data_IF_006790194768
#
_entry.id   IF_006790194768
#
_cell.length_a   1.000
_cell.length_b   1.000
_cell.length_c   1.000
_cell.angle_alpha   90.00
_cell.angle_beta   90.00
_cell.angle_gamma   90.00
#
_symmetry.space_group_name_H-M   'P 1'
#
loop_
_entity.id
_entity.type
_entity.pdbx_description
1 polymer ?
#
# COMPACT_ATOMS: atom_id res chain seq x y z
N UNK A 1 -2.70 17.43 14.77
CA UNK A 1 -2.44 18.68 13.99
C UNK A 1 -0.65 18.23 13.15
N UNK A 2 -1.37 17.76 12.12
CA UNK A 2 -0.41 17.29 11.12
C UNK A 2 0.34 18.53 10.27
N UNK A 3 1.49 19.10 10.85
CA UNK A 3 2.42 20.17 9.85
C UNK A 3 3.22 19.42 9.33
N UNK A 4 2.82 18.97 7.79
CA UNK A 4 3.35 18.35 6.82
C UNK A 4 4.14 19.77 6.03
N UNK A 5 5.40 19.71 6.47
CA UNK A 5 6.76 20.36 5.96
C UNK A 5 6.60 20.09 4.37
N UNK A 6 5.69 20.50 3.57
CA UNK A 6 5.76 20.45 2.59
C UNK A 6 6.71 21.96 1.83
N UNK A 7 8.26 21.16 1.78
CA UNK A 7 9.52 21.44 1.52
C UNK A 7 9.34 21.26 -0.26
N UNK A 8 8.62 21.87 -0.97
CA UNK A 8 8.41 21.58 -2.21
C UNK A 8 10.06 21.95 -2.96
N UNK A 9 10.94 20.40 -3.43
CA UNK A 9 12.11 20.09 -4.49
C UNK A 9 11.59 20.24 -5.76
N UNK A 10 11.06 20.70 -6.66
CA UNK A 10 11.35 20.01 -7.55
C UNK A 10 12.32 20.40 -8.21
N UNK A 11 13.37 18.92 -8.56
CA UNK A 11 14.23 19.35 -8.92
C UNK A 11 14.23 18.79 -10.42
N UNK A 12 13.49 20.60 -11.43
CA UNK A 12 12.80 20.65 -13.03
C UNK A 12 13.98 19.84 -13.30
N UNK A 13 15.32 20.12 -13.32
CA UNK A 13 16.55 19.67 -14.07
C UNK A 13 16.32 18.05 -14.16
N UNK A 14 16.55 17.07 -13.29
CA UNK A 14 16.52 16.12 -13.25
C UNK A 14 14.79 15.54 -13.84
N UNK A 15 13.95 16.30 -13.37
CA UNK A 15 12.76 15.57 -13.93
C UNK A 15 12.82 15.69 -15.74
N UNK A 16 13.13 17.36 -15.72
CA UNK A 16 13.57 17.32 -17.50
C UNK A 16 14.17 15.94 -18.10
N UNK A 17 15.10 15.12 -17.54
CA UNK A 17 15.97 14.09 -17.63
C UNK A 17 15.17 13.23 -17.52
N UNK A 18 14.46 12.62 -16.82
CA UNK A 18 13.37 11.35 -16.46
C UNK A 18 12.23 11.25 -17.48
N UNK A 19 11.66 12.46 -17.40
CA UNK A 19 11.15 12.99 -18.74
C UNK A 19 11.51 12.47 -19.92
N UNK A 20 12.71 12.51 -20.25
CA UNK A 20 13.25 12.69 -21.78
C UNK A 20 13.11 13.87 -22.95
N UNK A 21 12.83 14.78 -22.04
CA UNK A 21 13.42 16.50 -22.31
C UNK A 21 14.73 16.20 -23.05
N UNK A 22 14.32 16.88 -24.65
CA UNK A 22 15.80 17.35 -25.63
C UNK A 22 14.76 18.50 -26.00
N UNK A 23 15.64 19.60 -26.10
CA UNK A 23 15.60 21.07 -26.94
C UNK A 23 15.45 20.62 -28.25
N UNK A 24 14.44 20.68 -28.96
CA UNK A 24 13.98 20.67 -30.27
C UNK A 24 14.92 21.33 -31.16
N UNK A 25 15.42 20.04 -31.82
CA UNK A 25 15.99 19.88 -33.06
C UNK A 25 15.61 20.66 -34.57
N UNK A 26 15.89 22.30 -34.51
CA UNK A 26 15.47 22.81 -35.47
C UNK A 26 15.24 22.29 -36.72
N UNK A 27 13.34 22.36 -36.45
CA UNK A 27 12.42 22.50 -37.59
C UNK A 27 11.23 23.49 -37.77
N UNK A 28 11.89 24.26 -39.29
CA UNK A 28 11.56 24.94 -39.77
C UNK A 28 12.33 26.07 -40.48
N UNK A 29 12.53 25.76 -42.01
CA UNK A 29 12.92 26.54 -42.96
C UNK A 29 12.20 27.90 -43.15
N UNK A 30 10.88 27.77 -42.98
CA UNK A 30 10.04 29.25 -43.13
C UNK A 30 9.09 29.85 -42.00
N UNK A 31 10.21 30.40 -41.10
CA UNK A 31 9.54 31.71 -40.69
C UNK A 31 9.26 33.27 -41.41
N UNK A 32 8.18 33.56 -41.40
CA UNK A 32 8.24 34.70 -42.13
C UNK A 32 8.44 35.87 -41.24
N UNK A 33 9.83 36.28 -41.66
CA UNK A 33 10.87 37.09 -40.86
C UNK A 33 10.22 38.47 -40.37
N UNK A 34 9.43 38.87 -41.19
CA UNK A 34 8.75 40.16 -40.90
C UNK A 34 7.78 40.37 -40.31
N UNK A 35 7.01 38.91 -39.78
CA UNK A 35 6.14 39.34 -38.53
C UNK A 35 6.68 39.98 -36.81
N UNK A 36 7.85 39.89 -36.88
CA UNK A 36 8.87 39.94 -35.70
C UNK A 36 8.89 41.74 -35.93
N UNK A 37 9.20 41.98 -37.10
CA UNK A 37 9.42 43.56 -37.84
C UNK A 37 8.37 44.16 -37.03
N UNK A 38 7.18 44.09 -36.62
CA UNK A 38 6.01 44.92 -36.82
C UNK A 38 5.88 44.69 -35.11
N UNK A 39 6.34 44.23 -34.45
CA UNK A 39 5.99 44.26 -33.31
C UNK A 39 6.66 45.36 -31.81
N UNK A 40 5.63 46.44 -32.04
CA UNK A 40 5.97 47.24 -30.74
C UNK A 40 6.53 46.87 -29.46
N UNK A 41 8.05 46.81 -28.92
CA UNK A 41 7.48 45.74 -27.66
C UNK A 41 7.93 47.24 -26.65
N UNK A 42 7.85 48.34 -27.28
CA UNK A 42 7.72 49.60 -26.39
C UNK A 42 6.16 49.60 -26.05
N UNK A 43 5.11 49.03 -26.65
CA UNK A 43 3.73 49.43 -26.22
C UNK A 43 3.66 48.09 -25.60
N UNK A 44 3.71 46.51 -26.30
CA UNK A 44 3.76 45.51 -24.88
C UNK A 44 4.39 45.85 -23.67
N UNK A 45 5.19 46.35 -23.65
CA UNK A 45 5.80 46.86 -22.04
C UNK A 45 4.68 47.80 -21.22
N UNK A 46 4.19 48.65 -21.76
CA UNK A 46 3.79 49.93 -21.30
C UNK A 46 1.88 49.17 -20.90
N UNK A 47 1.59 48.15 -21.78
CA UNK A 47 0.25 48.04 -21.99
C UNK A 47 0.23 46.68 -20.89
N UNK A 48 1.38 45.82 -20.89
CA UNK A 48 1.32 44.43 -20.30
C UNK A 48 0.65 43.30 -20.61
N UNK A 49 0.94 43.76 -22.32
CA UNK A 49 0.13 43.13 -23.37
C UNK A 49 0.90 41.39 -23.45
N UNK A 50 0.74 40.45 -22.24
CA UNK A 50 1.13 39.29 -22.45
C UNK A 50 0.61 38.41 -23.48
N UNK A 51 -0.71 38.43 -24.04
CA UNK A 51 -1.28 38.23 -25.02
C UNK A 51 -0.65 38.19 -26.44
N UNK A 52 -0.06 39.20 -26.79
CA UNK A 52 1.06 39.68 -27.75
C UNK A 52 2.24 39.03 -27.91
N UNK A 53 3.00 38.80 -26.74
CA UNK A 53 4.05 38.09 -25.89
C UNK A 53 3.69 36.47 -26.51
N UNK A 54 2.72 35.70 -25.72
CA UNK A 54 2.50 34.47 -25.85
C UNK A 54 1.92 34.33 -27.06
N UNK A 55 1.46 34.82 -28.19
CA UNK A 55 1.11 34.76 -29.58
C UNK A 55 2.57 34.51 -30.72
N UNK A 56 3.82 35.69 -29.94
CA UNK A 56 5.29 35.29 -30.68
C UNK A 56 6.52 34.41 -30.22
N UNK A 57 5.98 33.96 -29.44
CA UNK A 57 6.91 32.75 -28.09
C UNK A 57 7.28 31.79 -29.35
N UNK A 58 6.39 31.04 -30.19
CA UNK A 58 6.81 30.02 -30.66
C UNK A 58 7.71 30.91 -31.92
N UNK A 59 7.20 32.02 -32.79
CA UNK A 59 8.51 32.98 -33.75
C UNK A 59 9.69 33.13 -32.78
N UNK A 60 9.38 33.09 -31.52
CA UNK A 60 10.81 33.54 -30.66
C UNK A 60 11.71 32.27 -30.97
N UNK A 61 11.25 31.29 -30.74
CA UNK A 61 11.82 29.92 -30.43
C UNK A 61 12.29 29.49 -31.34
N UNK A 62 11.49 29.52 -32.12
CA UNK A 62 12.05 29.02 -34.19
C UNK A 62 13.49 29.83 -34.95
N UNK A 63 12.74 31.42 -34.16
CA UNK A 63 13.85 32.04 -35.51
C UNK A 63 15.43 31.93 -35.25
N UNK A 64 15.70 31.45 -36.52
CA UNK A 64 17.07 31.88 -36.58
C UNK A 64 17.94 32.78 -37.27
N UNK A 65 19.20 33.28 -36.74
CA UNK A 65 19.53 34.00 -37.28
C UNK A 65 20.49 33.62 -38.61
N UNK A 66 20.63 34.82 -40.05
CA UNK A 66 20.95 34.31 -40.93
C UNK A 66 22.49 34.36 -40.63
N UNK A 67 23.80 33.65 -41.11
CA UNK A 67 24.58 33.61 -41.40
C UNK A 67 25.68 35.06 -41.36
N UNK A 68 24.88 35.64 -42.36
CA UNK A 68 25.48 37.34 -42.15
C UNK A 68 25.00 38.01 -41.24
N UNK A 69 24.11 37.79 -41.02
CA UNK A 69 23.74 38.59 -39.71
C UNK A 69 24.15 37.96 -38.09
N UNK A 70 24.64 37.16 -38.21
CA UNK A 70 25.34 36.34 -37.06
C UNK A 70 26.65 36.96 -37.20
N UNK A 71 27.34 37.09 -38.30
CA UNK A 71 28.71 37.29 -38.52
C UNK A 71 28.93 39.03 -38.10
N UNK A 72 27.98 40.10 -38.05
CA UNK A 72 28.00 41.10 -37.96
C UNK A 72 27.42 41.48 -36.41
N UNK A 73 26.70 40.50 -35.82
CA UNK A 73 26.58 40.35 -34.57
C UNK A 73 27.70 39.99 -33.73
N UNK A 74 27.80 40.49 -32.39
CA UNK A 74 29.22 40.32 -30.94
C UNK A 74 28.50 38.48 -30.83
N UNK A 75 29.60 37.90 -30.90
CA UNK A 75 29.04 36.35 -30.33
C UNK A 75 28.50 36.03 -29.14
N UNK A 76 28.87 37.05 -27.96
CA UNK A 76 28.38 37.09 -27.01
C UNK A 76 26.71 36.98 -27.05
N UNK A 77 26.63 38.22 -28.17
CA UNK A 77 24.81 38.29 -28.41
C UNK A 77 23.77 36.99 -29.31
N UNK A 78 24.79 36.43 -29.69
CA UNK A 78 24.44 34.72 -30.69
C UNK A 78 24.55 34.39 -29.49
N UNK A 79 25.04 33.84 -28.74
CA UNK A 79 24.95 33.30 -27.49
C UNK A 79 24.37 33.13 -26.65
N UNK A 80 23.96 34.61 -25.65
CA UNK A 80 22.84 35.13 -24.85
C UNK A 80 21.23 35.01 -26.00
N UNK A 81 21.05 34.98 -26.89
CA UNK A 81 20.22 35.18 -27.97
C UNK A 81 19.69 33.68 -27.88
N UNK A 82 20.78 32.27 -28.02
CA UNK A 82 20.65 31.13 -28.26
C UNK A 82 20.03 30.30 -26.95
N UNK A 83 20.85 30.95 -25.94
CA UNK A 83 20.09 30.41 -24.78
C UNK A 83 19.22 31.24 -24.40
N UNK A 84 18.48 32.11 -24.45
CA UNK A 84 17.21 32.58 -24.41
C UNK A 84 16.29 32.30 -24.88
N UNK A 85 16.23 31.96 -25.91
CA UNK A 85 15.30 30.35 -26.57
C UNK A 85 15.71 29.04 -26.52
N UNK A 86 16.37 28.34 -25.32
CA UNK A 86 16.58 27.30 -25.19
C UNK A 86 15.98 27.68 -23.70
N UNK A 87 15.94 28.67 -22.84
CA UNK A 87 15.30 28.66 -21.61
C UNK A 87 14.24 28.70 -21.79
N UNK A 88 13.17 29.71 -23.09
CA UNK A 88 12.02 29.71 -22.91
C UNK A 88 11.44 28.33 -23.59
N UNK A 89 12.31 27.46 -24.03
CA UNK A 89 11.62 25.89 -24.62
C UNK A 89 11.97 24.86 -23.44
N UNK A 90 12.72 25.53 -22.44
CA UNK A 90 13.05 24.84 -21.11
C UNK A 90 11.57 25.13 -20.11
N UNK A 91 11.21 26.71 -20.04
CA UNK A 91 10.13 26.89 -19.35
C UNK A 91 8.72 26.80 -19.93
N UNK A 92 8.40 26.23 -21.03
CA UNK A 92 7.41 26.32 -21.36
C UNK A 92 7.38 24.45 -21.38
N UNK A 93 8.44 24.00 -21.25
CA UNK A 93 8.42 22.64 -20.86
C UNK A 93 7.96 22.69 -19.50
N UNK A 94 8.60 23.27 -18.36
CA UNK A 94 7.98 23.07 -17.19
C UNK A 94 6.23 23.63 -16.47
N UNK A 95 6.44 24.10 -17.78
CA UNK A 95 4.88 24.79 -17.37
C UNK A 95 3.37 23.79 -17.72
N UNK A 96 4.08 23.21 -19.27
CA UNK A 96 3.18 21.86 -19.77
C UNK A 96 2.72 21.06 -18.55
N UNK A 97 4.45 20.57 -17.89
CA UNK A 97 4.15 19.54 -17.27
C UNK A 97 3.20 20.14 -15.56
N UNK A 98 3.41 21.22 -15.22
CA UNK A 98 2.81 21.89 -13.71
C UNK A 98 1.48 21.80 -14.07
N UNK A 99 0.94 22.05 -15.39
CA UNK A 99 -0.64 22.09 -16.32
C UNK A 99 -1.07 20.72 -16.19
N UNK A 100 0.00 19.79 -16.74
CA UNK A 100 -0.43 18.09 -16.65
C UNK A 100 -0.64 17.65 -15.20
N UNK A 101 0.04 17.97 -14.40
CA UNK A 101 0.34 17.62 -12.87
C UNK A 101 -1.14 18.28 -12.15
N UNK A 102 -1.37 19.15 -12.27
CA UNK A 102 -2.37 19.76 -12.01
C UNK A 102 -3.70 19.32 -12.17
N UNK A 103 -3.89 18.98 -13.49
CA UNK A 103 -5.01 18.28 -14.10
C UNK A 103 -5.55 16.69 -13.22
N UNK A 104 -4.32 16.06 -13.16
CA UNK A 104 -4.27 15.21 -12.55
C UNK A 104 -4.50 14.78 -11.33
N UNK A 105 -4.02 15.85 -10.52
CA UNK A 105 -4.21 16.22 -8.81
C UNK A 105 -5.33 16.31 -8.95
N UNK A 106 -5.95 17.79 -10.02
CA UNK A 106 -7.71 17.62 -9.69
C UNK A 106 -8.51 16.42 -9.89
N UNK A 107 -8.17 15.66 -10.74
CA UNK A 107 -9.03 14.28 -11.12
C UNK A 107 -8.54 13.70 -9.91
N UNK A 108 -7.81 13.41 -9.59
CA UNK A 108 -7.88 12.24 -8.18
C UNK A 108 -8.32 13.38 -6.80
N UNK A 109 -8.28 14.84 -6.81
CA UNK A 109 -9.11 15.40 -5.49
C UNK A 109 -11.03 14.85 -5.37
N UNK A 110 -11.22 14.92 -7.21
CA UNK A 110 -12.66 14.75 -7.36
C UNK A 110 -12.96 13.33 -6.94
N UNK A 111 -12.09 12.26 -7.43
CA UNK A 111 -12.27 10.92 -6.87
C UNK A 111 -12.47 10.23 -5.53
N UNK A 112 -11.36 10.74 -4.55
CA UNK A 112 -11.08 10.64 -3.62
C UNK A 112 -12.27 11.56 -2.80
N UNK A 113 -12.97 12.62 -3.39
CA UNK A 113 -14.14 13.87 -2.74
C UNK A 113 -15.31 12.53 -3.13
N UNK A 114 -15.51 11.54 -4.09
CA UNK A 114 -16.52 10.57 -4.17
C UNK A 114 -16.75 9.00 -3.37
N UNK A 115 -15.48 8.96 -2.99
CA UNK A 115 -14.54 7.93 -2.16
C UNK A 115 -15.39 8.21 -0.96
N UNK A 116 -15.12 9.65 -0.46
CA UNK A 116 -15.12 9.68 1.35
C UNK A 116 -16.46 10.45 1.13
N UNK A 117 -17.57 10.58 0.22
CA UNK A 117 -18.98 11.00 0.81
C UNK A 117 -19.33 9.60 0.21
N UNK A 118 -19.06 8.47 -0.63
CA UNK A 118 -19.49 7.03 -0.37
C UNK A 118 -19.26 6.50 1.09
N UNK A 119 -18.00 6.41 1.51
CA UNK A 119 -17.57 5.97 2.68
C UNK A 119 -18.54 6.96 4.13
N UNK A 120 -19.06 8.54 3.66
CA UNK A 120 -19.82 8.95 4.92
C UNK A 120 -21.36 8.28 5.08
N UNK A 121 -21.67 8.15 3.58
CA UNK A 121 -23.04 7.20 3.75
C UNK A 121 -22.92 5.89 4.18
N UNK A 122 -22.45 5.12 4.08
CA UNK A 122 -21.79 3.78 4.63
C UNK A 122 -21.71 4.22 6.46
N UNK A 123 -21.22 4.80 6.91
CA UNK A 123 -20.87 5.81 8.07
C UNK A 123 -22.18 5.89 8.54
N UNK A 124 -23.04 6.62 8.24
CA UNK A 124 -24.09 7.38 8.42
C UNK A 124 -25.26 6.30 8.28
N UNK A 125 -25.18 5.01 7.92
CA UNK A 125 -25.94 3.87 7.43
C UNK A 125 -25.63 2.93 8.98
N UNK A 126 -24.31 2.82 9.07
CA UNK A 126 -23.94 1.92 10.23
C UNK A 126 -24.07 2.31 11.32
N UNK A 127 -24.31 3.66 11.72
CA UNK A 127 -24.96 4.60 12.84
C UNK A 127 -25.93 4.20 13.03
N UNK A 128 -27.05 4.80 11.96
CA UNK A 128 -28.48 3.90 11.87
C UNK A 128 -28.57 2.76 12.74
N UNK A 129 -27.92 1.93 12.46
CA UNK A 129 -28.19 0.37 12.40
C UNK A 129 -27.79 0.42 14.06
N UNK A 130 -26.20 0.88 14.75
CA UNK A 130 -26.42 0.44 15.63
C UNK A 130 -26.84 1.52 16.65
N UNK A 131 -27.38 2.55 16.66
CA UNK A 131 -28.88 3.28 16.92
C UNK A 131 -30.07 2.44 17.34
N UNK A 132 -30.49 1.47 16.51
CA UNK A 132 -31.30 0.80 16.60
C UNK A 132 -31.23 -0.22 17.39
N UNK A 133 -30.46 -1.00 16.78
CA UNK A 133 -29.62 -2.26 17.97
C UNK A 133 -29.80 -1.56 19.38
N UNK A 134 -29.48 -0.49 19.88
CA UNK A 134 -29.24 0.26 21.03
C UNK A 134 -30.75 0.68 21.49
N UNK A 135 -31.57 1.26 20.56
CA UNK A 135 -32.86 1.40 20.98
C UNK A 135 -33.84 0.20 21.15
N UNK A 136 -33.45 -0.66 20.40
CA UNK A 136 -34.40 -2.27 20.47
C UNK A 136 -34.09 -2.75 21.72
N UNK A 137 -32.98 -2.41 22.51
CA UNK A 137 -32.23 -3.14 23.58
C UNK A 137 -31.91 -4.24 22.85
N UNK A 138 -31.35 -4.68 22.09
CA UNK A 138 -31.05 -5.88 21.71
C UNK A 138 -29.31 -5.87 21.73
N UNK A 139 -29.13 -5.92 23.04
CA UNK A 139 -27.36 -6.36 23.16
C UNK A 139 -28.35 -8.16 23.58
N UNK A 140 -27.43 -8.85 23.23
CA UNK A 140 -27.93 -10.31 24.21
C UNK A 140 -27.65 -10.22 25.68
N UNK A 141 -29.20 -10.58 26.22
CA UNK A 141 -29.10 -10.59 27.41
C UNK A 141 -28.82 -11.43 28.01
N UNK A 142 -27.83 -12.02 29.39
CA UNK A 142 -27.68 -12.85 29.80
C UNK A 142 -28.05 -13.13 31.14
N UNK A 143 -29.16 -14.52 30.58
CA UNK A 143 -30.40 -14.77 31.86
C UNK A 143 -29.19 -16.13 32.66
N UNK A 144 -29.77 -15.73 34.13
CA UNK A 144 -29.29 -17.07 34.48
C UNK A 144 -30.02 -18.10 34.33
N UNK A 145 -29.23 -19.38 34.29
CA UNK A 145 -29.86 -20.47 34.23
C UNK A 145 -31.05 -20.86 35.44
N UNK A 146 -30.11 -20.46 36.30
CA UNK A 146 -30.13 -21.36 38.16
C UNK A 146 -31.01 -20.43 39.05
N UNK A 147 -31.55 -18.93 38.21
CA UNK A 147 -32.05 -18.45 38.75
C UNK A 147 -33.23 -17.59 37.87
N UNK A 148 -33.85 -16.22 38.22
CA UNK A 148 -34.63 -15.39 37.18
C UNK A 148 -33.91 -14.02 37.04
N UNK A 149 -32.23 -13.97 37.18
CA UNK A 149 -31.75 -12.81 36.81
C UNK A 149 -31.19 -12.77 35.86
N UNK A 150 -31.41 -11.34 34.99
CA UNK A 150 -30.64 -11.45 33.76
C UNK A 150 -29.44 -10.36 33.77
N UNK A 151 -28.34 -10.00 33.33
CA UNK A 151 -26.89 -9.36 33.39
C UNK A 151 -27.10 -8.58 31.79
N UNK A 152 -26.67 -7.78 31.79
CA UNK A 152 -26.04 -6.60 30.68
C UNK A 152 -24.71 -7.15 30.24
N UNK A 153 -24.15 -7.67 30.62
CA UNK A 153 -22.88 -8.15 30.28
C UNK A 153 -21.97 -10.20 30.76
N UNK A 154 -21.92 -10.56 30.06
CA UNK A 154 -21.14 -11.71 30.11
C UNK A 154 -20.88 -12.14 31.17
N UNK A 155 -19.48 -10.97 31.69
CA UNK A 155 -18.94 -10.94 33.10
C UNK A 155 -19.55 -11.08 33.99
N UNK A 156 -20.58 -10.12 34.08
CA UNK A 156 -21.82 -9.73 35.07
C UNK A 156 -22.42 -11.43 35.59
N UNK A 157 -22.64 -12.03 34.28
CA UNK A 157 -23.42 -13.43 34.71
C UNK A 157 -22.36 -14.52 35.03
N UNK A 158 -21.57 -14.34 34.97
CA UNK A 158 -20.20 -15.59 35.37
C UNK A 158 -19.79 -15.40 36.29
N UNK A 159 -19.70 -13.71 37.04
CA UNK A 159 -19.31 -13.74 38.29
C UNK A 159 -20.85 -13.74 39.11
N UNK A 160 -21.89 -13.61 39.06
CA UNK A 160 -22.89 -14.11 39.92
C UNK A 160 -22.89 -15.61 39.81
N UNK A 161 -22.53 -16.65 38.66
CA UNK A 161 -22.92 -17.77 38.76
C UNK A 161 -21.65 -18.13 40.09
N UNK A 162 -20.44 -17.45 39.78
CA UNK A 162 -20.00 -17.91 40.89
C UNK A 162 -19.56 -17.32 42.13
N UNK A 163 -20.59 -16.52 42.47
CA UNK A 163 -20.68 -16.14 43.77
C UNK A 163 -22.21 -16.87 44.17
N UNK A 164 -23.35 -17.31 43.59
CA UNK A 164 -24.37 -17.31 44.11
C UNK A 164 -24.81 -18.79 43.65
N UNK A 165 -24.71 -19.43 42.78
CA UNK A 165 -24.30 -20.61 41.97
C UNK A 165 -23.35 -21.88 42.37
N UNK A 166 -21.89 -21.35 42.66
CA UNK A 166 -21.22 -21.89 42.98
C UNK A 166 -21.27 -22.87 44.41
N UNK A 167 -21.91 -23.18 44.38
CA UNK A 167 -22.01 -24.62 45.82
C UNK A 167 -21.50 -25.41 45.85
N UNK A 168 -20.58 -25.38 45.32
CA UNK A 168 -19.34 -26.84 45.79
C UNK A 168 -18.13 -25.95 45.70
N UNK A 169 -18.00 -25.47 47.04
CA UNK A 169 -16.54 -25.12 47.29
C UNK A 169 -15.99 -26.26 48.66
N UNK A 170 -16.84 -27.29 48.96
CA UNK A 170 -16.29 -28.15 49.56
C UNK A 170 -15.77 -29.18 48.42
N UNK A 171 -15.98 -29.46 47.08
CA UNK A 171 -15.27 -30.27 46.41
C UNK A 171 -14.49 -29.89 45.39
N UNK A 172 -14.23 -28.27 45.52
CA UNK A 172 -12.88 -27.62 45.09
C UNK A 172 -11.39 -27.94 45.77
N UNK A 173 -12.12 -27.47 47.66
CA UNK A 173 -10.85 -27.53 48.45
C UNK A 173 -10.23 -28.98 48.12
N UNK A 174 -11.52 -30.02 48.28
CA UNK A 174 -10.85 -31.53 47.99
C UNK A 174 -9.88 -32.01 46.91
N UNK A 175 -10.55 -31.79 45.71
CA UNK A 175 -10.14 -31.61 44.54
C UNK A 175 -8.56 -30.99 44.79
N UNK A 176 -8.32 -30.19 45.32
CA UNK A 176 -7.37 -29.41 45.23
C UNK A 176 -6.08 -30.24 46.31
N UNK A 177 -6.92 -30.74 47.54
CA UNK A 177 -6.53 -31.26 48.36
C UNK A 177 -5.58 -32.75 47.37
N UNK A 178 -6.57 -33.40 47.19
CA UNK A 178 -6.72 -34.70 46.55
C UNK A 178 -5.32 -34.35 45.18
N UNK A 179 -5.02 -33.30 44.95
CA UNK A 179 -4.18 -32.76 43.49
C UNK A 179 -3.01 -32.45 43.90
N UNK A 180 -2.98 -31.84 44.91
CA UNK A 180 -1.61 -31.82 45.78
C UNK A 180 -1.11 -33.58 46.42
N UNK A 181 -2.03 -34.35 46.86
CA UNK A 181 -1.75 -35.67 47.28
C UNK A 181 -1.47 -36.58 45.94
N UNK A 182 -2.20 -36.15 44.81
CA UNK A 182 -1.79 -37.02 43.91
C UNK A 182 -0.50 -36.43 43.03
N UNK A 183 -0.09 -34.83 43.65
CA UNK A 183 1.46 -34.77 42.91
C UNK A 183 2.57 -35.61 43.24
N UNK A 184 2.29 -35.67 44.85
CA UNK A 184 2.97 -35.82 46.31
C UNK A 184 3.38 -37.58 45.62
N UNK A 185 2.34 -38.43 45.43
CA UNK A 185 2.34 -39.22 45.04
C UNK A 185 2.79 -40.05 43.66
N UNK A 186 2.21 -38.94 42.55
CA UNK A 186 3.62 -38.74 41.18
C UNK A 186 5.03 -38.69 41.48
N UNK A 187 5.30 -38.19 42.52
CA UNK A 187 6.71 -37.70 42.45
C UNK A 187 7.27 -38.63 43.00
N UNK A 188 6.41 -39.44 44.41
CA UNK A 188 7.23 -40.56 44.98
C UNK A 188 7.19 -41.76 44.25
N UNK A 189 6.20 -41.74 43.28
CA UNK A 189 5.98 -43.12 41.99
C UNK A 189 7.00 -42.86 41.38
N UNK A 190 7.45 -41.64 40.24
CA UNK A 190 8.40 -41.64 39.59
C UNK A 190 10.01 -41.71 40.44
N UNK A 191 9.89 -41.18 41.59
CA UNK A 191 11.06 -41.27 42.49
C UNK A 191 11.50 -42.80 42.76
N UNK A 192 10.23 -43.87 42.87
CA UNK A 192 10.35 -44.99 43.08
C UNK A 192 10.50 -46.06 41.80
N UNK A 193 9.96 -45.75 40.67
CA UNK A 193 10.05 -45.98 39.29
C UNK A 193 11.43 -45.78 38.75
N UNK A 194 12.04 -44.78 38.89
CA UNK A 194 13.65 -44.72 38.51
C UNK A 194 14.26 -45.67 39.85
N UNK A 195 14.07 -45.47 41.08
CA UNK A 195 14.42 -46.99 41.72
C UNK A 195 14.53 -48.47 40.92
N UNK A 196 13.25 -48.28 40.74
CA UNK A 196 12.84 -50.24 40.11
C UNK A 196 13.12 -50.24 38.56
N UNK A 197 13.57 -49.12 37.52
CA UNK A 197 14.24 -49.15 36.93
C UNK A 197 15.79 -49.82 36.64
N UNK A 198 16.41 -49.76 37.60
CA UNK A 198 17.59 -50.26 38.26
C UNK A 198 17.38 -51.27 38.85
N UNK A 199 15.88 -52.17 38.97
CA UNK A 199 16.04 -53.37 39.22
C UNK A 199 15.05 -54.75 38.43
N UNK A 200 15.22 -54.21 37.04
CA UNK A 200 14.47 -55.04 36.01
C UNK A 200 14.57 -56.24 36.36
N UNK A 201 13.41 -57.45 37.22
CA UNK A 201 13.18 -58.79 36.33
C UNK A 201 11.94 -58.63 37.51
N UNK A 202 11.04 -59.61 36.62
CA UNK A 202 10.03 -60.16 37.27
C UNK A 202 8.55 -59.55 37.09
N UNK A 203 7.94 -60.15 35.99
CA UNK A 203 6.05 -59.57 36.10
C UNK A 203 5.24 -60.72 36.52
N UNK A 204 3.83 -61.08 36.44
CA UNK A 204 3.11 -59.68 36.05
C UNK A 204 1.38 -60.20 36.89
N UNK A 205 0.74 -59.27 37.00
CA UNK A 205 -0.88 -59.47 35.89
C UNK A 205 -2.06 -58.42 36.32
N UNK A 206 -2.51 -58.20 35.24
CA UNK A 206 -4.19 -57.85 34.94
C UNK A 206 -5.06 -56.89 35.92
N UNK A 207 -5.65 -56.08 35.48
CA UNK A 207 -7.47 -56.43 35.23
C UNK A 207 -8.10 -55.32 34.45
N UNK A 208 -9.37 -55.94 34.13
CA UNK A 208 -9.99 -55.07 32.30
C UNK A 208 -10.52 -53.37 32.49
N UNK A 209 -10.54 -53.27 31.47
CA UNK A 209 -11.13 -51.68 31.16
C UNK A 209 -13.21 -52.24 30.84
N UNK A 210 -13.53 -51.51 31.68
CA UNK A 210 -15.19 -51.40 31.41
C UNK A 210 -15.70 -50.52 30.79
N UNK A 211 -16.66 -49.96 29.49
CA UNK A 211 -17.09 -49.06 28.77
C UNK A 211 -16.81 -47.96 28.21
N UNK A 212 -16.11 -47.17 28.88
CA UNK A 212 -15.84 -45.61 28.12
C UNK A 212 -14.39 -45.58 27.84
N UNK A 213 -13.82 -46.48 27.49
CA UNK A 213 -12.63 -46.63 26.51
C UNK A 213 -13.09 -46.78 24.85
N UNK A 214 -14.14 -47.06 24.76
CA UNK A 214 -15.53 -47.23 23.28
C UNK A 214 -15.86 -46.29 22.47
N UNK A 215 -16.52 -45.49 23.51
CA UNK A 215 -16.65 -43.88 23.24
C UNK A 215 -15.64 -43.18 22.81
N UNK A 216 -14.25 -43.03 23.74
CA UNK A 216 -13.12 -42.21 23.53
C UNK A 216 -12.18 -42.46 22.20
N UNK A 217 -12.88 -43.94 22.07
CA UNK A 217 -12.23 -44.45 20.69
C UNK A 217 -13.04 -43.92 19.63
N UNK A 218 -14.35 -43.77 19.66
CA UNK A 218 -15.14 -43.06 18.57
C UNK A 218 -15.09 -42.09 18.37
N UNK A 219 -14.91 -41.12 19.79
CA UNK A 219 -14.54 -39.61 19.58
C UNK A 219 -13.52 -38.88 18.67
N UNK A 220 -12.66 -39.77 19.30
CA UNK A 220 -10.85 -39.81 18.75
C UNK A 220 -11.11 -40.17 17.28
N UNK A 221 -11.84 -40.93 16.44
CA UNK A 221 -11.73 -41.62 15.28
C UNK A 221 -12.47 -40.45 13.98
N UNK A 222 -13.57 -40.51 15.20
CA UNK A 222 -14.37 -39.31 14.13
C UNK A 222 -13.83 -37.90 14.10
N UNK A 223 -12.87 -37.37 15.02
CA UNK A 223 -11.84 -36.34 14.91
C UNK A 223 -10.70 -36.18 14.29
N UNK A 224 -10.52 -37.35 13.89
CA UNK A 224 -9.35 -37.80 13.31
C UNK A 224 -9.89 -37.60 11.80
N UNK A 225 -10.92 -38.04 11.30
CA UNK A 225 -11.86 -38.24 10.14
C UNK A 225 -11.77 -36.70 9.75
N UNK A 226 -12.42 -36.14 10.71
CA UNK A 226 -12.64 -34.33 10.52
C UNK A 226 -11.71 -33.50 10.49
N UNK A 227 -10.90 -33.70 11.12
CA UNK A 227 -9.27 -33.10 10.59
C UNK A 227 -8.71 -33.58 9.21
N UNK A 228 -9.05 -35.16 8.56
CA UNK A 228 -8.45 -34.84 7.31
C UNK A 228 -9.22 -34.39 6.38
N UNK A 229 -10.89 -34.56 6.68
CA UNK A 229 -11.60 -33.36 6.09
C UNK A 229 -11.32 -32.22 5.36
N UNK A 230 -11.04 -31.60 7.12
CA UNK A 230 -10.74 -30.22 6.82
C UNK A 230 -9.53 -29.73 6.12
N UNK A 231 -8.20 -30.63 6.00
CA UNK A 231 -6.68 -30.01 5.46
C UNK A 231 -7.13 -30.79 4.26
N UNK A 232 -7.95 -31.47 3.41
CA UNK A 232 -7.76 -31.82 2.09
C UNK A 232 -9.02 -30.41 1.33
N UNK A 233 -9.79 -30.04 2.41
CA UNK A 233 -10.52 -29.27 1.84
C UNK A 233 -9.78 -27.48 1.53
N UNK A 234 -8.82 -27.47 3.04
CA UNK A 234 -7.73 -26.26 3.02
C UNK A 234 -7.05 -26.74 1.80
N UNK A 235 -6.51 -27.38 1.40
CA UNK A 235 -5.41 -28.07 0.09
C UNK A 235 -6.27 -27.74 -0.90
N UNK A 236 -7.45 -27.93 -1.08
CA UNK A 236 -8.23 -27.67 -2.06
C UNK A 236 -8.41 -26.21 -2.71
N UNK A 237 -8.72 -25.12 -1.57
CA UNK A 237 -9.23 -24.24 -1.58
C UNK A 237 -7.58 -23.74 -2.02
N UNK A 238 -6.52 -24.27 -1.09
CA UNK A 238 -4.89 -23.09 -1.28
C UNK A 238 -4.74 -23.65 -3.07
N UNK A 239 -4.92 -24.77 -3.87
CA UNK A 239 -4.74 -25.34 -5.22
C UNK A 239 -5.74 -23.93 -6.16
N UNK A 240 -6.96 -24.21 -5.56
CA UNK A 240 -7.79 -22.89 -6.36
C UNK A 240 -7.77 -21.60 -6.44
N UNK A 241 -6.97 -21.06 -4.91
CA UNK A 241 -6.59 -19.43 -5.23
C UNK A 241 -4.96 -19.51 -5.54
N UNK A 242 -4.19 -20.76 -6.02
CA UNK A 242 -2.90 -20.71 -6.72
C UNK A 242 -3.39 -20.42 -8.64
N UNK A 243 -4.42 -21.40 -8.56
CA UNK A 243 -4.72 -20.70 -10.60
C UNK A 243 -5.78 -19.63 -10.31
N UNK A 244 -6.37 -18.84 -9.01
CA UNK A 244 -6.71 -17.67 -9.67
C UNK A 244 -5.58 -16.71 -9.95
N UNK A 245 -4.37 -17.20 -8.56
CA UNK A 245 -3.63 -15.65 -8.97
C UNK A 245 -2.89 -16.12 -10.52
N UNK A 246 -2.15 -17.60 -10.47
CA UNK A 246 -2.14 -17.23 -12.22
C UNK A 246 -3.18 -17.16 -13.33
N UNK A 247 -4.42 -17.11 -13.52
CA UNK A 247 -4.73 -16.40 -14.15
C UNK A 247 -5.29 -14.92 -14.39
N UNK A 248 -4.93 -14.50 -13.12
CA UNK A 248 -4.88 -13.56 -12.74
C UNK A 248 -3.69 -12.52 -13.21
N UNK A 249 -2.46 -12.96 -13.04
CA UNK A 249 -1.15 -12.65 -14.05
C UNK A 249 -1.12 -12.91 -15.60
N UNK A 250 -1.82 -13.70 -15.75
CA UNK A 250 -2.01 -14.13 -17.20
C UNK A 250 -2.82 -12.62 -18.02
N UNK A 251 -3.76 -12.77 -17.41
CA UNK A 251 -4.51 -11.27 -17.78
C UNK A 251 -4.05 -10.15 -17.68
N UNK A 252 -3.33 -9.88 -16.59
CA UNK A 252 -2.23 -8.84 -16.59
C UNK A 252 -1.20 -8.66 -17.33
N UNK A 253 -0.73 -9.48 -17.96
CA UNK A 253 0.47 -9.54 -18.79
C UNK A 253 -0.33 -8.99 -20.15
N UNK A 254 -1.28 -10.10 -20.56
CA UNK A 254 -1.85 -9.95 -21.80
C UNK A 254 -2.54 -8.34 -21.64
N UNK A 255 -3.16 -7.92 -20.85
CA UNK A 255 -3.42 -6.40 -20.62
C UNK A 255 -2.18 -5.22 -21.01
N UNK A 256 -1.11 -5.98 -20.41
CA UNK A 256 0.18 -5.38 -20.33
C UNK A 256 0.57 -5.30 -21.97
N UNK A 257 0.28 -6.33 -22.49
CA UNK A 257 0.80 -6.39 -24.02
C UNK A 257 0.05 -5.76 -24.76
N UNK A 258 -0.97 -6.17 -25.02
CA UNK A 258 -1.98 -5.07 -25.56
C UNK A 258 -2.02 -3.59 -25.32
N UNK A 259 -1.89 -3.20 -24.33
CA UNK A 259 -1.44 -1.82 -24.14
C UNK A 259 0.47 -1.60 -25.06
N UNK A 260 0.92 -2.53 -25.00
CA UNK A 260 2.45 -1.82 -25.72
C UNK A 260 2.20 -2.08 -27.40
N UNK A 261 1.06 -3.08 -27.32
CA UNK A 261 0.58 -3.54 -29.29
C UNK A 261 -0.08 -1.98 -29.98
N UNK A 262 -0.83 -1.17 -28.77
CA UNK A 262 -1.45 0.01 -29.39
C UNK A 262 -0.57 1.24 -29.58
N UNK A 263 0.57 1.11 -28.83
CA UNK A 263 2.07 2.42 -28.71
C UNK A 263 2.56 1.81 -30.66
N UNK A 264 2.52 2.68 -31.48
CA UNK A 264 3.79 2.75 -32.44
C UNK A 264 5.11 2.59 -32.14
N UNK A 265 5.36 1.36 -32.32
CA UNK A 265 7.52 1.65 -32.32
C UNK A 265 8.36 2.49 -33.25
N UNK A 266 8.69 2.90 -32.49
CA UNK A 266 9.89 3.85 -32.98
C UNK A 266 10.85 3.57 -32.21
N UNK A 267 11.93 2.69 -32.53
CA UNK A 267 13.22 2.11 -32.35
C UNK A 267 14.24 3.18 -32.80
N UNK A 268 15.36 3.79 -31.32
CA UNK A 268 16.42 4.45 -31.90
C UNK A 268 17.69 3.11 -31.75
N UNK A 269 18.22 3.01 -32.55
CA UNK A 269 19.61 2.02 -32.56
C UNK A 269 20.40 2.82 -30.87
N UNK A 270 21.19 1.77 -30.58
CA UNK A 270 22.27 2.08 -29.57
C UNK A 270 23.75 2.55 -29.92
N UNK A 271 24.02 3.55 -29.30
CA UNK A 271 25.44 3.70 -29.72
C UNK A 271 25.90 3.70 -28.26
N UNK A 272 27.48 2.99 -28.31
CA UNK A 272 28.28 2.52 -27.03
C UNK A 272 28.21 3.62 -26.00
N UNK A 273 28.02 3.53 -24.90
CA UNK A 273 28.41 3.86 -23.50
C UNK A 273 29.78 4.70 -23.45
N UNK A 274 30.28 5.72 -23.61
CA UNK A 274 31.44 6.29 -22.95
C UNK A 274 31.44 6.32 -21.33
N UNK A 275 31.86 5.89 -20.42
CA UNK A 275 32.28 6.51 -19.30
C UNK A 275 33.27 7.63 -19.09
N UNK A 276 32.69 8.20 -18.83
CA UNK A 276 33.02 9.94 -18.30
C UNK A 276 32.94 9.82 -16.81
N UNK A 277 33.85 9.55 -16.33
CA UNK A 277 33.65 10.07 -14.61
C UNK A 277 33.57 11.85 -14.53
N UNK A 278 32.20 12.14 -14.22
CA UNK A 278 32.16 13.85 -13.94
C UNK A 278 32.38 14.27 -12.35
N UNK A 279 32.86 14.86 -12.25
CA UNK A 279 33.39 15.99 -10.56
C UNK A 279 32.30 15.91 -9.54
N UNK A 280 31.38 15.09 -9.44
CA UNK A 280 30.08 15.38 -7.95
C UNK A 280 30.76 14.45 -7.26
N UNK A 281 31.89 13.68 -6.99
CA UNK A 281 32.44 12.67 -6.24
C UNK A 281 33.12 13.23 -5.05
N UNK A 282 33.70 15.17 -5.69
CA UNK A 282 35.03 15.73 -4.90
C UNK A 282 34.32 16.77 -3.51
N UNK A 283 32.83 16.71 -3.55
CA UNK A 283 31.72 17.53 -2.10
C UNK A 283 31.00 16.86 -1.43
N UNK A 284 31.67 15.70 -1.13
CA UNK A 284 30.97 14.87 -0.09
C UNK A 284 32.01 14.50 1.14
N UNK A 285 33.22 14.98 1.21
CA UNK A 285 34.16 14.71 2.36
C UNK A 285 35.25 15.75 2.89
N UNK A 286 34.46 17.18 2.15
CA UNK A 286 35.23 18.16 3.84
C UNK A 286 33.45 19.03 3.93
N UNK A 287 33.07 18.31 4.86
CA UNK A 287 32.30 19.03 6.45
C UNK A 287 32.03 18.20 7.43
N UNK A 288 32.15 18.07 8.15
CA UNK A 288 31.83 17.44 9.69
C UNK A 288 32.82 15.68 9.24
#
# INVERSE_FOLDING_TARGET
>A
MWFEDYKWHYDYVRLAWDTGFAFEKCKSASLDKNKICVVDVDRIVRERDVGSVDHHISTVVQYILDEEQAKVLDTNFVKIFRISQLAVEYLLFCKKYLDNTVVLLKKELVKNREETKELKLLADDLQGHVDTLTRQQIYATFKCNSCAKIFSSEDHLNAHIKRRHSGNDHYNSETEKLNMEIKELKERLNNTEKLFKDKEQESPKKTEPNNDVKKMSEVLEKFEKFKNQVDEELKELRMQKAIYEENYGKLFEIAIQNKENLEPKNTPQEIPKMEITTQTDKQLQIEH
#
